data_IF_977405806841
#
_entry.id   IF_977405806841
#
_cell.length_a   1.000
_cell.length_b   1.000
_cell.length_c   1.000
_cell.angle_alpha   90.00
_cell.angle_beta   90.00
_cell.angle_gamma   90.00
#
_symmetry.space_group_name_H-M   'P 1'
#
loop_
_entity.id
_entity.type
_entity.pdbx_description
1 polymer ?
#
# COMPACT_ATOMS: atom_id res chain seq x y z
N UNK A 1 20.86 -29.37 -3.44
CA UNK A 1 20.23 -28.49 -2.31
C UNK A 1 20.58 -28.31 -1.00
N UNK A 2 21.43 -29.04 -0.58
CA UNK A 2 22.11 -29.57 1.00
C UNK A 2 23.17 -28.14 1.39
N UNK A 3 23.50 -27.46 0.29
CA UNK A 3 24.37 -26.15 0.53
C UNK A 3 23.82 -25.19 1.26
N UNK A 4 22.70 -24.95 0.72
CA UNK A 4 21.45 -23.45 1.03
C UNK A 4 20.72 -23.53 2.27
N UNK A 5 21.03 -25.03 2.57
CA UNK A 5 20.03 -25.39 3.77
C UNK A 5 21.10 -24.97 5.47
N UNK A 6 22.34 -24.72 5.12
CA UNK A 6 23.28 -23.97 6.14
C UNK A 6 22.44 -22.74 6.64
N UNK A 7 21.81 -21.83 5.32
CA UNK A 7 21.50 -20.66 5.88
C UNK A 7 20.35 -20.59 6.38
N UNK A 8 19.29 -21.78 6.54
CA UNK A 8 17.72 -21.61 7.52
C UNK A 8 18.54 -21.53 9.14
N UNK A 9 19.86 -21.65 9.49
CA UNK A 9 19.97 -21.32 10.83
C UNK A 9 19.84 -19.71 10.95
N UNK A 10 20.33 -18.91 10.23
CA UNK A 10 20.33 -17.34 10.15
C UNK A 10 18.85 -17.20 9.80
N UNK A 11 17.94 -17.80 9.04
CA UNK A 11 16.57 -17.61 9.00
C UNK A 11 15.62 -17.97 10.44
N UNK A 12 15.69 -18.98 11.02
CA UNK A 12 15.41 -19.33 12.25
C UNK A 12 16.06 -18.34 13.56
N UNK A 13 17.68 -17.98 13.67
CA UNK A 13 17.92 -16.31 14.62
C UNK A 13 16.96 -15.76 14.61
N UNK A 14 16.33 -14.97 13.29
CA UNK A 14 15.86 -13.72 12.98
C UNK A 14 14.63 -13.79 12.50
N UNK A 15 13.56 -14.74 12.97
CA UNK A 15 12.64 -15.08 13.03
C UNK A 15 11.47 -13.66 13.50
N UNK A 16 11.93 -13.82 14.45
CA UNK A 16 11.03 -12.32 14.98
C UNK A 16 11.24 -10.76 13.78
N UNK A 17 12.54 -10.64 13.65
CA UNK A 17 12.35 -9.79 11.99
C UNK A 17 11.68 -10.07 11.11
N UNK A 18 12.12 -11.35 10.48
CA UNK A 18 11.14 -11.76 9.33
C UNK A 18 9.80 -11.98 8.94
N UNK A 19 8.97 -12.67 10.30
CA UNK A 19 7.55 -12.31 10.45
C UNK A 19 7.17 -11.10 10.17
N UNK A 20 7.34 -9.96 10.87
CA UNK A 20 6.56 -8.46 10.75
C UNK A 20 7.12 -7.88 9.05
N UNK A 21 8.31 -8.56 9.03
CA UNK A 21 9.10 -8.05 7.67
C UNK A 21 7.98 -8.73 6.21
N UNK A 22 7.98 -9.91 6.26
CA UNK A 22 6.67 -10.35 5.45
C UNK A 22 5.18 -9.85 6.06
N UNK A 23 4.67 -9.60 6.95
CA UNK A 23 3.46 -8.94 7.11
C UNK A 23 3.36 -7.39 6.46
N UNK A 24 3.99 -6.57 6.35
CA UNK A 24 4.61 -5.12 5.79
C UNK A 24 4.52 -5.46 4.00
N UNK A 25 5.35 -6.72 3.96
CA UNK A 25 5.40 -7.23 2.55
C UNK A 25 3.82 -6.91 2.02
N UNK A 26 3.12 -8.01 2.34
CA UNK A 26 1.84 -8.21 2.13
C UNK A 26 1.22 -7.08 2.18
N UNK A 27 1.25 -5.84 3.62
CA UNK A 27 0.38 -5.22 3.64
C UNK A 27 0.68 -4.06 2.51
N UNK A 28 2.20 -3.69 2.08
CA UNK A 28 2.14 -2.53 1.22
C UNK A 28 1.72 -3.20 -0.08
N UNK A 29 1.51 -4.40 -0.49
CA UNK A 29 0.99 -4.79 -1.73
C UNK A 29 -0.47 -4.50 -1.78
N UNK A 30 -1.01 -4.96 -0.39
CA UNK A 30 -2.68 -4.75 -0.37
C UNK A 30 -2.74 -2.98 -0.44
N UNK A 31 -1.53 -2.32 -0.21
CA UNK A 31 -2.10 -0.81 -0.01
C UNK A 31 -1.53 -0.27 -1.38
N UNK A 32 -1.01 -1.18 -2.33
CA UNK A 32 -0.24 -1.11 -3.66
C UNK A 32 -0.88 -1.09 -4.51
N UNK A 33 -2.47 -1.99 -4.52
CA UNK A 33 -3.55 -2.27 -5.52
C UNK A 33 -4.77 -1.42 -5.14
N UNK A 34 -5.23 -1.16 -3.75
CA UNK A 34 -6.45 -0.22 -3.07
C UNK A 34 -6.66 1.21 -3.53
N UNK A 35 -5.40 2.15 -4.26
CA UNK A 35 -5.80 3.53 -5.05
C UNK A 35 -6.36 3.06 -6.35
N UNK A 36 -6.52 2.06 -6.79
CA UNK A 36 -6.77 2.03 -8.21
C UNK A 36 -8.32 1.68 -8.22
N UNK A 37 -8.61 0.92 -6.82
CA UNK A 37 -9.81 0.40 -6.92
C UNK A 37 -10.75 1.63 -6.48
N UNK A 38 -10.19 2.79 -5.40
CA UNK A 38 -11.19 3.63 -4.84
C UNK A 38 -11.35 4.68 -6.04
N UNK A 39 -10.09 4.99 -7.12
CA UNK A 39 -10.13 5.60 -8.47
C UNK A 39 -11.23 5.37 -9.02
N UNK A 40 -11.79 3.54 -9.37
CA UNK A 40 -12.36 3.19 -10.55
C UNK A 40 -13.79 3.61 -9.83
N UNK A 41 -14.24 3.38 -8.23
CA UNK A 41 -15.29 3.50 -7.72
C UNK A 41 -15.82 5.20 -7.88
N UNK A 42 -14.90 5.91 -7.54
CA UNK A 42 -15.04 7.39 -7.49
C UNK A 42 -15.34 7.76 -9.18
N UNK A 43 -14.99 7.23 -10.07
CA UNK A 43 -15.12 7.03 -11.49
C UNK A 43 -16.81 6.81 -12.13
N UNK A 44 -17.05 5.42 -11.29
CA UNK A 44 -18.17 5.14 -11.63
C UNK A 44 -19.08 5.88 -11.28
N UNK A 45 -19.38 6.68 -9.97
CA UNK A 45 -19.82 7.37 -8.88
C UNK A 45 -20.50 8.42 -9.72
N UNK A 46 -19.34 9.56 -10.50
CA UNK A 46 -19.71 10.24 -11.15
C UNK A 46 -20.35 10.37 -12.30
N UNK A 47 -19.51 9.25 -13.38
CA UNK A 47 -20.35 9.22 -14.34
C UNK A 47 -21.74 8.59 -14.43
N UNK A 48 -22.48 7.87 -13.09
CA UNK A 48 -23.52 7.37 -13.14
C UNK A 48 -24.66 9.01 -12.59
N UNK A 49 -23.91 9.51 -11.89
CA UNK A 49 -24.53 10.61 -11.36
C UNK A 49 -25.21 12.05 -12.30
N UNK A 50 -23.73 11.84 -13.21
CA UNK A 50 -23.95 12.66 -14.90
C UNK A 50 -25.44 12.14 -15.93
N UNK A 51 -25.15 10.81 -15.68
CA UNK A 51 -26.35 10.65 -16.59
C UNK A 51 -27.97 10.57 -15.66
N UNK A 52 -27.92 10.92 -14.64
CA UNK A 52 -28.96 10.86 -13.47
C UNK A 52 -29.21 12.85 -13.68
N UNK A 53 -28.13 13.38 -13.97
CA UNK A 53 -27.94 14.69 -14.43
C UNK A 53 -28.95 14.99 -15.56
N UNK A 54 -28.80 14.25 -16.29
CA UNK A 54 -29.54 14.46 -17.89
C UNK A 54 -30.92 14.22 -18.06
N UNK A 55 -31.34 13.05 -17.27
CA UNK A 55 -33.08 13.09 -16.86
C UNK A 55 -33.58 14.18 -15.78
N UNK A 56 -32.96 15.21 -15.41
CA UNK A 56 -33.36 15.92 -14.24
C UNK A 56 -33.44 17.58 -15.06
N UNK A 57 -33.03 17.47 -16.35
CA UNK A 57 -32.62 18.91 -17.10
C UNK A 57 -34.02 19.79 -17.15
N UNK A 58 -33.66 20.65 -16.17
CA UNK A 58 -34.53 21.71 -15.75
C UNK A 58 -35.00 22.24 -14.54
N UNK A 59 -34.56 22.12 -13.29
CA UNK A 59 -34.65 22.46 -11.83
C UNK A 59 -33.43 23.40 -11.28
N UNK A 60 -33.65 23.91 -10.86
CA UNK A 60 -32.81 25.11 -10.49
C UNK A 60 -31.81 24.55 -8.99
N UNK A 61 -31.57 23.34 -9.13
CA UNK A 61 -30.73 22.67 -7.88
C UNK A 61 -29.78 21.94 -8.75
N UNK A 62 -29.26 22.99 -9.68
CA UNK A 62 -28.02 22.48 -10.55
C UNK A 62 -26.37 23.04 -10.07
N UNK A 63 -26.50 23.77 -8.69
CA UNK A 63 -25.61 24.54 -8.16
C UNK A 63 -24.91 23.47 -6.97
N UNK A 64 -26.01 23.71 -6.21
CA UNK A 64 -26.15 22.47 -4.87
C UNK A 64 -25.62 21.09 -5.40
N UNK A 65 -25.51 20.41 -6.27
CA UNK A 65 -24.92 18.99 -6.65
C UNK A 65 -23.64 19.11 -7.05
N UNK A 66 -23.22 20.08 -7.77
CA UNK A 66 -22.22 20.75 -7.82
C UNK A 66 -21.21 20.68 -7.15
N UNK A 67 -21.72 21.43 -5.67
CA UNK A 67 -20.58 21.72 -4.76
C UNK A 67 -20.49 20.52 -3.72
N UNK A 68 -21.21 19.67 -4.13
CA UNK A 68 -21.48 18.63 -3.41
C UNK A 68 -20.61 17.47 -4.28
N UNK A 69 -20.74 17.53 -5.37
CA UNK A 69 -19.57 16.66 -6.47
C UNK A 69 -18.13 17.53 -6.19
N UNK A 70 -18.09 18.50 -6.77
CA UNK A 70 -16.47 19.00 -5.94
C UNK A 70 -15.64 18.82 -4.92
N UNK A 71 -16.53 18.42 -3.35
CA UNK A 71 -16.27 18.12 -2.06
C UNK A 71 -16.32 16.67 -2.51
N UNK A 72 -16.72 15.82 -3.01
CA UNK A 72 -16.86 14.19 -2.66
C UNK A 72 -15.20 14.41 -3.63
N UNK A 73 -14.85 14.78 -4.83
CA UNK A 73 -13.83 14.60 -5.55
C UNK A 73 -12.62 15.03 -4.60
N UNK A 74 -12.78 15.94 -4.11
CA UNK A 74 -11.47 16.38 -3.16
C UNK A 74 -11.34 15.50 -1.86
N UNK A 75 -12.70 15.12 -1.57
CA UNK A 75 -12.34 13.96 -0.41
C UNK A 75 -11.76 12.90 -1.02
N UNK A 76 -11.96 11.77 -2.30
CA UNK A 76 -11.19 10.94 -2.80
C UNK A 76 -9.70 11.20 -3.46
N UNK A 77 -9.19 12.58 -3.72
CA UNK A 77 -8.33 12.68 -3.82
C UNK A 77 -7.61 12.75 -2.86
N UNK A 78 -7.94 13.32 -1.81
CA UNK A 78 -7.03 13.25 -0.19
C UNK A 78 -7.20 11.46 -0.15
N UNK A 79 -8.43 10.94 -0.46
CA UNK A 79 -8.28 9.56 0.43
C UNK A 79 -6.91 8.69 -0.34
N UNK A 80 -6.98 9.01 -1.92
CA UNK A 80 -5.80 8.27 -2.60
C UNK A 80 -4.65 8.81 -2.29
N UNK A 81 -4.35 10.11 -1.92
CA UNK A 81 -2.80 10.70 -0.99
C UNK A 81 -2.42 10.19 0.07
N UNK A 82 -3.67 10.16 1.29
CA UNK A 82 -3.46 9.52 2.50
C UNK A 82 -2.72 8.16 2.17
N UNK A 83 -3.54 7.19 0.94
CA UNK A 83 -3.65 5.52 0.78
C UNK A 83 -2.08 5.61 -0.30
N UNK A 84 -1.52 6.67 -0.48
CA UNK A 84 -0.27 6.40 -0.98
C UNK A 84 0.83 7.07 0.01
N UNK A 85 0.67 8.06 0.80
CA UNK A 85 1.57 7.89 2.02
C UNK A 85 1.87 6.95 2.79
N UNK A 86 0.30 6.01 3.24
CA UNK A 86 0.88 4.81 3.91
C UNK A 86 1.23 3.91 3.23
N UNK A 87 1.33 3.33 2.32
CA UNK A 87 1.94 2.37 1.32
C UNK A 87 3.37 3.13 1.17
N UNK A 88 3.69 4.25 1.42
CA UNK A 88 5.31 4.60 1.14
C UNK A 88 6.12 4.40 2.75
N UNK A 89 5.10 4.22 3.52
CA UNK A 89 5.43 4.28 4.78
C UNK A 89 5.81 2.64 5.05
N UNK A 90 4.81 1.57 4.74
CA UNK A 90 4.84 0.08 4.60
C UNK A 90 5.71 -0.44 3.95
N UNK A 91 6.60 0.62 2.75
CA UNK A 91 7.85 0.29 1.47
C UNK A 91 8.88 0.49 2.52
N UNK A 92 8.85 1.37 3.33
CA UNK A 92 10.05 1.94 4.38
C UNK A 92 10.24 1.33 5.18
N UNK A 93 8.98 0.72 5.85
CA UNK A 93 9.01 -0.46 6.76
C UNK A 93 9.78 -1.75 6.64
N UNK A 94 9.57 -2.18 5.38
CA UNK A 94 9.59 -3.86 4.70
C UNK A 94 11.06 -3.26 4.55
N UNK A 95 11.99 -2.30 4.26
CA UNK A 95 13.22 -2.40 4.01
C UNK A 95 13.49 -1.78 5.15
N UNK A 96 13.74 -1.28 6.29
CA UNK A 96 14.02 -1.32 7.70
C UNK A 96 14.41 -3.10 8.31
N UNK A 97 13.26 -3.85 8.16
CA UNK A 97 13.14 -5.14 8.56
C UNK A 97 13.58 -6.06 7.75
N UNK A 98 13.51 -6.31 6.38
CA UNK A 98 13.98 -7.03 5.62
C UNK A 98 15.56 -6.71 5.29
N UNK A 99 15.77 -5.67 4.92
CA UNK A 99 17.87 -4.99 4.25
C UNK A 99 18.10 -5.86 5.68
N UNK A 100 17.99 -4.51 6.35
CA UNK A 100 18.53 -4.97 7.51
C UNK A 100 19.28 -6.10 8.29
N UNK A 101 18.36 -6.70 8.08
CA UNK A 101 17.78 -8.05 8.82
C UNK A 101 18.84 -8.78 8.23
N UNK A 102 18.96 -8.81 6.12
CA UNK A 102 19.99 -9.40 5.53
C UNK A 102 20.92 -9.40 5.89
N UNK A 103 21.75 -7.59 6.19
CA UNK A 103 23.18 -7.60 6.34
C UNK A 103 23.39 -8.29 7.88
N UNK A 104 22.79 -8.27 8.70
CA UNK A 104 22.71 -8.71 9.87
C UNK A 104 23.45 -10.44 10.00
N UNK A 105 22.78 -10.71 8.40
CA UNK A 105 23.17 -12.36 8.58
C UNK A 105 24.42 -12.25 7.68
N UNK A 106 24.68 -11.37 7.33
CA UNK A 106 25.78 -11.67 6.21
C UNK A 106 27.01 -11.06 7.01
N UNK A 107 27.19 -10.14 8.09
CA UNK A 107 27.72 -10.13 8.90
C UNK A 107 28.23 -11.45 9.88
N UNK A 108 27.24 -12.11 10.28
CA UNK A 108 27.22 -13.70 10.78
C UNK A 108 27.68 -14.44 10.41
N UNK A 109 27.77 -14.74 9.14
CA UNK A 109 27.96 -15.52 8.11
C UNK A 109 29.47 -15.42 7.79
N UNK A 110 30.08 -14.17 7.41
CA UNK A 110 31.61 -13.84 7.79
C UNK A 110 31.96 -13.96 8.86
N UNK A 111 31.46 -13.72 9.96
CA UNK A 111 32.26 -14.22 11.18
C UNK A 111 32.35 -15.31 11.84
N UNK A 112 31.41 -16.31 11.09
CA UNK A 112 31.36 -17.57 11.06
C UNK A 112 32.58 -18.57 10.40
N UNK A 113 33.24 -17.71 8.96
CA UNK A 113 34.07 -18.39 7.97
C UNK A 113 35.43 -17.59 8.64
N UNK A 114 35.79 -16.57 8.83
CA UNK A 114 36.86 -16.01 9.37
C UNK A 114 37.50 -16.52 10.69
N UNK A 115 36.83 -16.97 11.58
CA UNK A 115 37.50 -17.70 12.82
C UNK A 115 37.11 -19.02 13.07
#
# INVERSE_FOLDING_TARGET
>A
MKHLAYLNKFFYKYRWRLIPGMLFVIASNIFGVLPAQVIRVAFDLVTENIDIYHLYNGFNEQEVIYDIFGAGLLLFGALVLVLAIIRGMFLFFMRQTIILMSRHIEYDLKNEIYT
#
